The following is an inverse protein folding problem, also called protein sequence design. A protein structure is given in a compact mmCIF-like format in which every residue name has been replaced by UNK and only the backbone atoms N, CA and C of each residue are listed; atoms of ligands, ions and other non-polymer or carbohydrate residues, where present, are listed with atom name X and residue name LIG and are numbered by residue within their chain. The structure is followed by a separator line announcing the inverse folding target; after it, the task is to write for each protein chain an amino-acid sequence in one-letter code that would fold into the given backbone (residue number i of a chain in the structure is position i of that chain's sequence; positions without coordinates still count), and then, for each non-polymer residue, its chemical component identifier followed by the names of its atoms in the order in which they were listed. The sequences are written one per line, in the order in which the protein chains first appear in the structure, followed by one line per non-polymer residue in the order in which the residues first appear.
data_IF_934995393199
#
_entry.id   IF_934995393199
#
_cell.length_a   1.000
_cell.length_b   1.000
_cell.length_c   1.000
_cell.angle_alpha   90.00
_cell.angle_beta   90.00
_cell.angle_gamma   90.00
#
_symmetry.space_group_name_H-M   'P 1'
#
loop_
_entity.id
_entity.type
_entity.pdbx_description
1 polymer ?
#
# COMPACT_ATOMS: atom_id res chain seq x y z
N UNK A 1 33.82 -3.24 -22.37
CA UNK A 1 33.88 -3.34 -21.37
C UNK A 1 33.72 -2.04 -20.13
N UNK A 2 32.39 -2.28 -18.89
CA UNK A 2 32.58 -3.22 -17.41
C UNK A 2 31.14 -3.95 -17.80
N UNK A 3 30.84 -5.23 -17.46
CA UNK A 3 29.82 -5.49 -16.45
C UNK A 3 29.83 -4.89 -15.22
N UNK A 4 28.51 -5.09 -14.34
CA UNK A 4 28.60 -5.08 -13.34
C UNK A 4 26.75 -5.79 -13.00
N UNK A 5 26.59 -6.83 -12.59
CA UNK A 5 25.19 -7.22 -12.03
C UNK A 5 24.77 -6.93 -10.89
N UNK A 6 23.54 -6.13 -10.95
CA UNK A 6 22.76 -6.77 -9.47
C UNK A 6 21.70 -7.43 -9.93
N UNK A 7 21.75 -8.59 -9.89
CA UNK A 7 20.57 -9.29 -9.15
C UNK A 7 20.09 -8.81 -8.08
N UNK A 8 18.78 -8.42 -8.17
CA UNK A 8 17.98 -8.41 -7.56
C UNK A 8 16.58 -9.25 -8.20
N UNK A 9 17.05 -10.53 -8.03
CA UNK A 9 15.62 -11.29 -7.95
C UNK A 9 15.07 -11.23 -7.28
N UNK A 10 13.70 -10.67 -7.28
CA UNK A 10 12.33 -10.08 -6.38
C UNK A 10 12.09 -11.41 -6.87
N UNK A 11 11.95 -12.21 -5.98
CA UNK A 11 10.96 -13.38 -6.16
C UNK A 11 9.63 -13.02 -6.21
N UNK A 12 9.01 -12.37 -7.61
CA UNK A 12 7.94 -12.69 -8.11
C UNK A 12 6.85 -13.88 -7.59
N UNK A 13 6.50 -14.11 -6.41
CA UNK A 13 5.70 -14.96 -6.45
C UNK A 13 4.46 -14.67 -7.03
N UNK A 14 4.33 -15.01 -8.28
CA UNK A 14 3.33 -14.44 -8.90
C UNK A 14 2.28 -15.56 -8.50
N UNK A 15 1.67 -15.14 -7.41
CA UNK A 15 0.27 -15.21 -7.09
C UNK A 15 -0.74 -15.24 -8.13
N UNK A 16 -1.18 -16.31 -8.24
CA UNK A 16 -2.20 -16.26 -9.30
C UNK A 16 -3.56 -16.35 -8.15
N UNK A 17 -4.49 -15.08 -7.97
CA UNK A 17 -6.00 -15.19 -7.54
C UNK A 17 -6.55 -15.99 -8.28
N UNK A 18 -7.00 -17.34 -8.61
CA UNK A 18 -8.29 -18.08 -8.90
C UNK A 18 -9.42 -17.52 -8.28
N UNK A 19 -10.35 -17.01 -8.87
CA UNK A 19 -11.44 -17.00 -8.26
C UNK A 19 -12.82 -17.43 -9.10
N UNK A 20 -13.75 -18.30 -8.69
CA UNK A 20 -15.44 -17.74 -9.54
C UNK A 20 -16.17 -16.66 -9.09
N UNK A 21 -17.16 -16.05 -9.51
CA UNK A 21 -17.72 -14.98 -9.00
C UNK A 21 -18.55 -15.50 -7.95
N UNK A 22 -18.59 -14.94 -7.11
CA UNK A 22 -18.80 -15.22 -5.86
C UNK A 22 -19.24 -13.72 -5.10
N UNK A 23 -20.18 -14.25 -3.78
CA UNK A 23 -20.92 -12.68 -3.26
C UNK A 23 -19.96 -12.07 -2.88
N UNK A 24 -18.37 -12.35 -2.30
CA UNK A 24 -18.00 -11.91 -1.92
C UNK A 24 -16.92 -10.90 -2.90
N UNK A 25 -17.05 -11.14 -4.19
CA UNK A 25 -16.73 -10.00 -5.09
C UNK A 25 -17.03 -8.51 -4.94
N UNK A 26 -18.18 -8.34 -5.11
CA UNK A 26 -18.98 -6.96 -4.50
C UNK A 26 -18.21 -6.55 -2.88
N UNK A 27 -17.38 -6.98 -1.90
CA UNK A 27 -16.54 -6.57 -0.99
C UNK A 27 -15.77 -5.94 -1.77
N UNK A 28 -14.60 -6.04 -2.79
CA UNK A 28 -14.33 -5.40 -3.71
C UNK A 28 -14.38 -3.87 -4.05
N UNK A 29 -15.35 -3.26 -4.12
CA UNK A 29 -15.99 -2.49 -4.60
C UNK A 29 -16.77 -1.37 -3.69
N UNK A 30 -16.53 -0.18 -3.69
CA UNK A 30 -17.45 0.44 -2.65
C UNK A 30 -18.14 1.52 -3.80
N UNK A 31 -19.59 1.79 -3.17
CA UNK A 31 -19.91 1.62 -1.52
C UNK A 31 -19.41 0.21 -1.14
N UNK A 32 -19.27 -0.51 -0.14
CA UNK A 32 -19.63 -2.05 0.83
C UNK A 32 -20.90 -2.34 0.99
N UNK A 33 -21.33 -3.47 0.72
CA UNK A 33 -22.87 -3.95 0.65
C UNK A 33 -23.18 -3.75 1.79
N UNK A 34 -24.33 -3.32 1.95
CA UNK A 34 -25.46 -4.00 3.32
C UNK A 34 -25.43 -5.37 3.62
N UNK A 35 -24.46 -5.84 3.61
CA UNK A 35 -25.10 -7.91 4.61
C UNK A 35 -25.60 -7.47 6.13
N UNK A 36 -26.22 -8.44 6.15
CA UNK A 36 -27.15 -9.32 7.14
C UNK A 36 -26.26 -9.35 7.93
N UNK A 37 -25.93 -9.54 9.49
CA UNK A 37 -25.37 -10.61 10.22
C UNK A 37 -25.59 -12.11 10.21
N UNK A 38 -24.04 -13.04 9.86
CA UNK A 38 -24.59 -14.43 9.84
C UNK A 38 -24.77 -15.09 11.21
N UNK A 39 -26.11 -15.82 10.64
CA UNK A 39 -26.42 -17.01 12.13
C UNK A 39 -25.79 -17.92 11.86
N UNK A 40 -24.79 -18.13 10.84
CA UNK A 40 -24.11 -19.65 10.90
C UNK A 40 -23.05 -19.71 12.25
N UNK A 41 -22.84 -20.84 12.64
CA UNK A 41 -21.63 -21.08 13.79
C UNK A 41 -20.85 -22.26 12.81
N UNK A 42 -19.59 -22.61 12.46
CA UNK A 42 -19.37 -22.42 11.25
C UNK A 42 -17.74 -23.34 12.01
N UNK A 43 -17.85 -24.67 11.59
CA UNK A 43 -16.37 -25.46 12.34
C UNK A 43 -15.39 -24.99 11.46
N UNK A 44 -14.25 -25.09 12.16
CA UNK A 44 -13.00 -23.99 11.31
C UNK A 44 -12.13 -25.06 10.69
N UNK A 45 -11.16 -25.72 9.58
CA UNK A 45 -11.44 -24.39 8.71
C UNK A 45 -12.94 -24.13 8.25
N UNK A 46 -13.27 -23.46 7.54
CA UNK A 46 -15.32 -23.51 7.12
C UNK A 46 -15.09 -23.22 5.73
N UNK A 47 -13.99 -23.17 5.01
CA UNK A 47 -13.84 -22.89 3.64
C UNK A 47 -12.17 -23.54 3.17
N UNK A 48 -12.02 -23.23 1.95
CA UNK A 48 -11.22 -23.72 0.95
C UNK A 48 -9.95 -22.64 1.04
N UNK A 49 -8.97 -23.31 0.45
CA UNK A 49 -7.90 -22.31 0.62
C UNK A 49 -8.12 -21.47 -0.74
N UNK A 50 -7.71 -20.26 -0.55
CA UNK A 50 -8.62 -19.27 -2.10
C UNK A 50 -7.17 -18.52 -2.60
N UNK A 51 -5.78 -19.18 -1.95
CA UNK A 51 -4.24 -18.77 -2.48
C UNK A 51 -3.88 -19.83 -2.93
N UNK A 52 -3.24 -19.72 -4.01
CA UNK A 52 -2.08 -20.37 -4.73
C UNK A 52 -1.46 -20.36 -5.37
N UNK A 53 0.06 -20.75 -5.14
CA UNK A 53 1.20 -20.24 -5.42
C UNK A 53 1.21 -20.80 -7.24
N UNK A 54 2.43 -20.35 -7.65
CA UNK A 54 3.07 -20.60 -9.03
C UNK A 54 3.32 -22.05 -9.18
N UNK A 55 3.75 -22.79 -8.20
CA UNK A 55 4.16 -24.47 -7.72
C UNK A 55 2.70 -25.30 -7.88
N UNK A 56 1.08 -24.87 -7.48
CA UNK A 56 0.30 -25.16 -7.73
C UNK A 56 0.00 -25.40 -6.53
N UNK A 57 0.93 -25.17 -5.08
CA UNK A 57 0.54 -25.14 -3.51
C UNK A 57 -0.24 -24.24 -2.72
N UNK A 58 -1.00 -24.62 -2.45
CA UNK A 58 -2.32 -23.48 -1.55
C UNK A 58 -1.99 -23.01 -0.12
N UNK A 59 -1.95 -21.79 0.43
CA UNK A 59 -1.68 -21.41 1.52
C UNK A 59 -3.36 -21.09 1.62
N UNK A 60 -3.55 -21.24 3.33
CA UNK A 60 -2.49 -21.70 4.52
C UNK A 60 -3.60 -22.44 5.25
N UNK A 61 -2.90 -23.81 6.13
CA UNK A 61 -3.42 -24.44 6.83
C UNK A 61 -3.79 -24.06 8.51
N UNK A 62 -3.48 -23.18 8.68
CA UNK A 62 -3.45 -22.03 10.34
C UNK A 62 -3.64 -21.00 10.19
N UNK A 63 -4.15 -20.32 11.09
CA UNK A 63 -3.96 -18.64 11.45
C UNK A 63 -2.79 -17.87 11.43
N UNK A 64 -1.61 -19.19 12.04
CA UNK A 64 -0.46 -18.83 12.36
C UNK A 64 0.45 -19.00 11.18
N UNK A 65 0.03 -19.14 10.18
CA UNK A 65 0.80 -19.10 9.12
C UNK A 65 0.32 -18.00 8.30
N UNK A 66 -1.01 -17.88 7.93
CA UNK A 66 -1.40 -16.46 7.80
C UNK A 66 -0.60 -15.40 8.19
N UNK A 67 -0.50 -15.46 9.64
CA UNK A 67 0.22 -14.03 10.22
C UNK A 67 1.66 -14.13 9.88
N UNK A 68 2.69 -15.06 9.97
CA UNK A 68 3.40 -15.13 8.90
C UNK A 68 3.45 -14.80 7.83
N UNK A 69 2.73 -14.72 6.96
CA UNK A 69 2.97 -14.42 5.36
C UNK A 69 2.42 -12.51 5.76
N UNK A 70 1.70 -12.30 6.37
CA UNK A 70 1.29 -11.35 6.84
C UNK A 70 2.51 -10.09 7.40
N UNK A 71 3.50 -10.99 8.38
CA UNK A 71 4.15 -10.22 8.53
C UNK A 71 5.69 -9.92 7.87
N UNK A 72 5.74 -10.84 6.51
CA UNK A 72 6.61 -10.84 5.76
C UNK A 72 6.22 -9.84 4.80
N UNK A 73 5.07 -9.44 4.71
CA UNK A 73 4.21 -8.36 3.53
C UNK A 73 4.80 -7.41 4.25
N UNK A 74 3.77 -6.85 5.65
CA UNK A 74 4.22 -5.65 6.55
C UNK A 74 6.04 -5.07 6.19
N UNK A 75 6.31 -6.28 6.67
CA UNK A 75 7.83 -5.72 6.10
C UNK A 75 8.44 -5.24 4.96
N UNK A 76 8.03 -5.80 4.18
CA UNK A 76 8.10 -5.00 2.86
C UNK A 76 7.04 -4.09 2.74
N UNK A 77 6.01 -3.73 3.05
CA UNK A 77 5.19 -2.59 3.05
C UNK A 77 6.29 -1.44 3.50
N UNK A 78 6.99 -1.59 4.85
CA UNK A 78 7.59 -0.64 5.71
C UNK A 78 8.99 0.08 4.69
N UNK A 79 9.59 -0.98 4.12
CA UNK A 79 10.48 -0.54 3.15
C UNK A 79 10.27 0.22 1.73
N UNK A 80 8.91 -0.09 1.38
CA UNK A 80 8.28 0.56 0.30
C UNK A 80 8.13 1.99 0.66
N UNK A 81 7.33 2.50 1.73
CA UNK A 81 7.32 3.56 2.52
C UNK A 81 8.47 4.48 2.55
N UNK A 82 8.96 3.95 2.73
CA UNK A 82 10.56 4.46 3.04
C UNK A 82 11.07 4.73 1.96
N UNK A 83 11.17 4.08 1.08
CA UNK A 83 11.53 4.71 -0.31
C UNK A 83 10.33 5.72 -0.47
N UNK A 84 9.06 5.51 -0.64
CA UNK A 84 8.48 6.68 -1.20
C UNK A 84 8.68 7.91 -0.35
N UNK A 85 8.83 7.85 1.28
CA UNK A 85 9.25 9.13 2.14
C UNK A 85 10.62 9.61 1.22
N UNK A 86 11.94 8.69 1.10
CA UNK A 86 12.55 9.67 0.58
C UNK A 86 12.44 10.37 -0.92
N UNK A 87 11.65 9.94 -1.76
CA UNK A 87 11.06 10.99 -2.71
C UNK A 87 10.40 11.66 -2.33
N UNK A 88 9.58 12.13 -1.47
CA UNK A 88 8.75 12.70 -1.04
C UNK A 88 9.84 14.01 -0.62
N UNK A 89 10.78 13.40 0.18
CA UNK A 89 12.04 14.39 1.06
C UNK A 89 12.96 14.90 -0.37
N UNK A 90 12.83 14.54 -0.97
CA UNK A 90 13.75 14.94 -2.47
C UNK A 90 12.39 15.89 -3.33
N UNK A 91 11.27 15.85 -3.02
CA UNK A 91 10.31 16.67 -3.82
C UNK A 91 10.68 18.01 -3.01
N UNK A 92 10.82 18.52 -1.91
CA UNK A 92 10.73 19.53 -1.17
C UNK A 92 11.43 20.23 -1.95
N UNK A 93 12.87 19.81 -1.88
CA UNK A 93 13.76 20.86 -2.93
C UNK A 93 13.51 21.53 -3.88
N UNK A 94 12.07 20.93 -4.84
CA UNK A 94 11.73 21.93 -6.11
C UNK A 94 10.56 22.94 -5.97
N UNK A 95 9.97 23.13 -4.20
CA UNK A 95 9.15 23.33 -3.79
C UNK A 95 10.14 25.02 -3.53
N UNK A 96 8.92 26.59 -3.92
CA UNK A 96 9.57 27.29 -3.30
C UNK A 96 8.97 27.90 -2.41
N UNK A 97 7.74 27.43 -1.88
CA UNK A 97 6.73 28.07 -0.82
C UNK A 97 6.25 26.36 -0.02
N UNK A 98 6.21 26.99 1.17
CA UNK A 98 5.49 26.00 2.47
C UNK A 98 4.01 26.04 2.12
N UNK A 99 3.49 27.22 1.47
CA UNK A 99 1.81 26.45 0.82
C UNK A 99 2.14 25.83 -0.66
N UNK A 100 2.93 25.63 -1.55
CA UNK A 100 3.68 24.82 -2.67
C UNK A 100 3.66 23.06 -2.17
N UNK A 101 3.89 23.16 -1.16
CA UNK A 101 4.05 21.00 0.05
C UNK A 101 3.04 20.36 -0.61
N UNK A 102 1.63 21.22 -0.12
CA UNK A 102 0.33 20.93 -0.22
C UNK A 102 -0.35 20.92 -1.44
N UNK A 103 -0.47 20.22 -2.08
CA UNK A 103 -1.14 20.38 -3.69
C UNK A 103 -2.39 19.59 -3.51
N UNK A 104 -3.09 19.85 -3.21
CA UNK A 104 -5.04 19.59 -3.18
C UNK A 104 -5.53 18.59 -4.40
N UNK A 105 -4.73 19.15 -5.62
CA UNK A 105 -5.48 18.25 -6.77
C UNK A 105 -4.60 17.20 -7.32
N UNK A 106 -3.52 17.41 -6.83
CA UNK A 106 -2.33 16.66 -6.49
C UNK A 106 -2.52 15.30 -5.94
N UNK A 107 -3.42 15.45 -4.59
CA UNK A 107 -3.29 14.26 -3.60
C UNK A 107 -4.72 13.70 -4.08
N UNK A 108 -5.63 14.31 -4.22
CA UNK A 108 -7.08 13.65 -4.96
C UNK A 108 -6.54 12.84 -6.18
N UNK A 109 -5.35 13.57 -6.78
CA UNK A 109 -5.42 12.37 -8.21
C UNK A 109 -4.33 11.28 -7.48
N UNK A 110 -3.37 11.34 -6.80
CA UNK A 110 -2.99 9.91 -5.97
C UNK A 110 -3.96 9.04 -5.50
N UNK A 111 -5.28 9.56 -4.34
CA UNK A 111 -5.85 8.91 -4.05
C UNK A 111 -6.81 8.51 -5.15
N UNK A 112 -7.20 8.57 -6.17
CA UNK A 112 -8.57 8.52 -6.65
C UNK A 112 -7.72 7.29 -7.89
N UNK A 113 -6.53 7.69 -8.35
CA UNK A 113 -5.87 6.34 -9.07
C UNK A 113 -5.47 5.25 -8.05
N UNK A 114 -5.38 5.24 -6.88
CA UNK A 114 -5.25 3.96 -6.40
C UNK A 114 -6.41 3.34 -5.96
N UNK A 115 -8.06 4.05 -6.14
CA UNK A 115 -9.12 3.66 -5.49
C UNK A 115 -9.59 2.74 -7.06
N UNK A 116 -8.92 3.32 -8.35
CA UNK A 116 -9.63 3.17 -9.60
C UNK A 116 -8.19 2.36 -10.21
N UNK A 117 -7.40 2.11 -10.24
CA UNK A 117 -6.41 1.12 -9.89
C UNK A 117 -6.44 -0.24 -8.89
N UNK A 118 -6.99 -0.16 -8.02
CA UNK A 118 -7.22 -1.40 -7.15
C UNK A 118 -8.14 -2.83 -7.34
N UNK A 119 -8.93 -2.58 -8.08
CA UNK A 119 -9.57 -3.72 -8.86
C UNK A 119 -8.45 -4.33 -9.93
N UNK A 120 -7.89 -4.08 -10.60
CA UNK A 120 -6.90 -4.24 -10.98
C UNK A 120 -5.79 -5.42 -11.02
N UNK A 121 -5.40 -5.19 -9.37
CA UNK A 121 -4.84 -6.06 -8.20
C UNK A 121 -5.61 -6.49 -7.14
N UNK A 122 -6.48 -6.97 -7.67
CA UNK A 122 -7.39 -7.39 -6.91
C UNK A 122 -7.26 -6.85 -4.82
N UNK A 123 -6.99 -5.40 -5.44
CA UNK A 123 -6.97 -4.76 -3.84
C UNK A 123 -8.45 -4.49 -3.23
N UNK A 124 -9.54 -4.37 -2.20
CA UNK A 124 -10.51 -3.80 -2.41
C UNK A 124 -9.90 -2.41 -2.16
N UNK A 125 -11.37 -1.79 -2.70
CA UNK A 125 -11.31 -0.55 -2.74
C UNK A 125 -11.80 0.29 -1.86
N UNK A 126 -12.05 0.10 -1.14
CA UNK A 126 -12.06 0.60 0.79
C UNK A 126 -10.85 0.60 1.38
N UNK A 127 -9.72 -0.28 1.12
CA UNK A 127 -8.83 -0.55 1.78
C UNK A 127 -7.45 0.44 0.83
N UNK A 128 -7.92 0.65 -0.22
CA UNK A 128 -6.97 1.65 -1.33
C UNK A 128 -7.38 3.13 -1.03
N UNK A 129 -8.55 3.49 -0.76
CA UNK A 129 -8.52 4.52 -0.45
C UNK A 129 -8.38 4.80 0.81
N UNK A 130 -8.55 4.31 1.46
CA UNK A 130 -7.98 4.42 3.42
C UNK A 130 -6.62 4.46 3.40
N UNK A 131 -5.91 3.31 2.74
CA UNK A 131 -4.42 3.43 3.21
C UNK A 131 -3.59 4.91 2.19
N UNK A 132 -4.19 5.02 0.89
CA UNK A 132 -3.99 6.30 0.28
C UNK A 132 -3.84 7.08 1.01
N UNK A 133 -5.02 7.43 1.28
CA UNK A 133 -5.69 9.02 2.02
C UNK A 133 -4.15 9.00 3.11
N UNK A 134 -4.67 8.03 4.16
CA UNK A 134 -3.41 8.32 5.07
C UNK A 134 -2.47 8.04 4.62
N UNK A 135 -1.50 7.72 3.71
CA UNK A 135 -0.44 8.19 3.56
C UNK A 135 -0.04 9.00 2.26
N UNK A 136 -0.88 9.85 1.76
CA UNK A 136 -0.46 11.04 1.51
C UNK A 136 -0.89 12.01 2.20
N UNK A 137 -1.48 12.53 3.34
CA UNK A 137 -1.85 13.30 4.63
C UNK A 137 -0.20 12.69 5.44
N UNK A 138 0.12 11.76 5.97
CA UNK A 138 1.39 11.54 6.57
C UNK A 138 2.34 11.98 5.74
N UNK A 139 2.67 12.15 4.06
CA UNK A 139 3.78 12.67 3.50
C UNK A 139 3.52 13.79 3.55
N UNK A 140 2.32 14.88 3.41
CA UNK A 140 2.47 15.92 3.63
C UNK A 140 3.25 17.00 5.00
N UNK A 141 2.74 16.14 5.80
CA UNK A 141 2.75 16.36 7.47
C UNK A 141 4.89 16.07 7.39
N UNK A 142 5.02 14.83 6.98
CA UNK A 142 6.93 15.00 6.46
C UNK A 142 7.20 15.93 5.97
N UNK A 143 6.74 16.28 4.53
CA UNK A 143 7.56 17.45 3.97
C UNK A 143 7.54 18.67 4.11
N UNK A 144 6.69 19.22 4.91
CA UNK A 144 5.94 20.18 5.54
C UNK A 144 7.29 20.71 6.87
N UNK A 145 7.63 19.23 7.37
CA UNK A 145 8.75 19.12 8.58
C UNK A 145 10.33 19.51 7.63
N UNK A 146 10.40 18.81 6.94
CA UNK A 146 11.78 18.89 6.09
C UNK A 146 11.90 20.56 5.19
N UNK A 147 10.89 21.05 4.88
CA UNK A 147 10.32 22.35 4.21
C UNK A 147 10.59 23.35 4.96
N UNK A 148 10.38 23.28 6.80
CA UNK A 148 10.69 24.46 7.44
C UNK A 148 12.29 24.05 8.17
N UNK A 149 12.26 22.95 8.18
CA UNK A 149 13.92 22.89 8.74
C UNK A 149 14.96 23.28 8.08
N UNK A 150 14.85 23.56 6.89
CA UNK A 150 15.83 24.04 5.83
C UNK A 150 15.97 25.43 5.93
N UNK A 151 14.92 26.23 6.85
CA UNK A 151 14.58 27.57 7.08
C UNK A 151 15.66 28.17 8.57
N UNK A 152 14.96 26.90 9.21
CA UNK A 152 15.94 27.31 10.26
C UNK A 152 17.34 26.87 10.15
N UNK A 153 18.00 25.71 9.46
CA UNK A 153 19.69 25.51 9.38
C UNK A 153 20.17 26.71 8.74
N UNK A 154 19.39 27.69 7.93
CA UNK A 154 19.76 28.94 7.27
C UNK A 154 20.33 29.99 8.05
N UNK A 155 18.95 29.99 8.87
CA UNK A 155 19.31 31.01 9.87
C UNK A 155 20.38 31.11 10.73
N UNK A 156 20.72 29.67 11.20
CA UNK A 156 21.87 29.48 12.07
C UNK A 156 23.19 29.56 11.50
N UNK A 157 23.00 29.59 10.17
CA UNK A 157 24.26 29.69 9.19
C UNK A 157 25.05 31.49 8.79
N UNK A 158 23.83 32.46 9.77
CA UNK A 158 24.02 33.29 9.02
C UNK A 158 24.24 34.31 9.78
N UNK A 159 24.24 33.44 11.15
CA UNK A 159 25.23 34.82 12.07
C UNK A 159 26.81 34.50 12.28
#
# INVERSE_FOLDING_TARGET
MFSAHYLFATLHLWIAVARGSSTSDSCYYIPLPDLPVSKDNRTVPWGEPTIKYSDGTTCCSSLDQIRNELDAIDSQLLQLLSIRAAYVGEATRFKPTESSVNVPSRNQEVNQGAIDGAPAVHLPQVVAKMVFESIVNSSILFEECIFNAYDYDMDLCSD
#
